data_IF_853204947457
#
_entry.id   IF_853204947457
#
_cell.length_a   1.000
_cell.length_b   1.000
_cell.length_c   1.000
_cell.angle_alpha   90.00
_cell.angle_beta   90.00
_cell.angle_gamma   90.00
#
_symmetry.space_group_name_H-M   'P 1'
#
loop_
_entity.id
_entity.type
_entity.pdbx_description
1 polymer ?
#
# COMPACT_ATOMS: atom_id res chain seq x y z
N UNK A 1 1.08 15.70 -0.26
CA UNK A 1 1.76 14.84 0.32
C UNK A 1 1.32 13.29 0.63
N UNK A 2 1.85 12.24 -0.59
CA UNK A 2 1.19 11.51 -1.10
C UNK A 2 1.26 10.13 -0.02
N UNK A 3 1.89 10.19 0.93
CA UNK A 3 2.22 8.99 2.12
C UNK A 3 1.01 8.35 2.85
N UNK A 4 0.84 6.76 2.51
CA UNK A 4 -0.60 6.32 2.96
C UNK A 4 -1.36 6.39 1.39
N UNK A 5 -1.40 6.74 0.50
CA UNK A 5 -1.98 6.29 -0.74
C UNK A 5 -2.55 5.40 -1.08
N UNK A 6 -2.73 4.59 -2.06
CA UNK A 6 -3.26 3.70 -2.50
C UNK A 6 -2.50 3.43 -3.82
N UNK A 7 -1.80 2.20 -4.12
CA UNK A 7 -1.30 2.01 -5.49
C UNK A 7 -2.36 0.78 -6.52
N UNK A 8 -3.34 1.29 -7.49
CA UNK A 8 -4.23 0.88 -7.73
C UNK A 8 -3.59 0.50 -9.50
N UNK A 9 -3.62 -0.61 -9.17
CA UNK A 9 -3.78 -1.83 -10.64
C UNK A 9 -4.99 -2.44 -10.99
N UNK A 10 -5.43 -2.05 -12.04
CA UNK A 10 -7.05 -2.84 -12.62
C UNK A 10 -8.18 -2.77 -11.40
N UNK A 11 -8.12 -1.77 -10.79
CA UNK A 11 -9.11 -1.53 -9.66
C UNK A 11 -8.65 -1.95 -8.59
N UNK A 12 -7.69 -2.91 -8.01
CA UNK A 12 -7.31 -3.60 -6.76
C UNK A 12 -6.17 -3.33 -6.19
N UNK A 13 -6.01 -2.33 -5.23
CA UNK A 13 -4.89 -2.13 -4.52
C UNK A 13 -4.18 -2.94 -3.94
N UNK A 14 -2.99 -2.94 -4.73
CA UNK A 14 -1.67 -3.43 -4.57
C UNK A 14 -0.62 -2.64 -3.71
N UNK A 15 -0.59 -1.81 -3.40
CA UNK A 15 0.83 -1.55 -2.37
C UNK A 15 0.11 0.05 -1.60
N UNK A 16 0.88 0.50 -1.00
CA UNK A 16 0.36 1.86 -0.47
C UNK A 16 1.90 3.20 -0.15
N UNK A 17 1.78 4.14 -0.93
CA UNK A 17 2.86 5.20 -1.26
C UNK A 17 3.56 4.88 0.20
N UNK A 18 4.78 5.09 0.33
CA UNK A 18 5.46 5.50 1.70
C UNK A 18 6.52 6.68 1.42
N UNK A 19 6.95 6.74 0.23
CA UNK A 19 7.94 7.67 -0.53
C UNK A 19 8.78 7.81 -1.66
N UNK A 20 9.62 8.72 -2.52
CA UNK A 20 9.79 8.49 -3.83
C UNK A 20 10.63 10.07 -3.70
N UNK A 21 11.58 9.94 -4.83
CA UNK A 21 12.18 11.25 -5.43
C UNK A 21 11.78 11.39 -6.59
N UNK A 22 11.90 12.93 -7.28
CA UNK A 22 11.52 13.23 -8.84
C UNK A 22 12.87 12.33 -9.48
N UNK A 23 12.34 11.71 -10.87
CA UNK A 23 13.01 10.97 -11.54
C UNK A 23 13.46 9.27 -11.55
N UNK A 24 13.02 8.58 -10.14
CA UNK A 24 12.81 7.96 -9.72
C UNK A 24 11.40 6.78 -9.00
N UNK A 25 11.41 5.62 -9.35
CA UNK A 25 10.20 5.06 -8.67
C UNK A 25 10.37 5.36 -7.25
N UNK A 26 8.73 5.55 -7.00
CA UNK A 26 8.45 5.48 -5.72
C UNK A 26 8.55 3.95 -4.89
N UNK A 27 8.63 3.86 -3.87
CA UNK A 27 8.62 2.74 -2.63
C UNK A 27 7.72 2.72 -1.91
N UNK A 28 7.07 1.25 -2.03
CA UNK A 28 5.72 0.76 -1.46
C UNK A 28 5.48 -0.16 -0.76
N UNK A 29 4.54 -0.02 -0.05
CA UNK A 29 4.38 -1.37 0.74
C UNK A 29 3.65 -2.25 0.19
N UNK A 30 3.89 -3.66 0.12
CA UNK A 30 3.12 -4.58 -0.57
C UNK A 30 2.22 -4.95 0.50
N UNK A 31 0.85 -5.21 -0.06
CA UNK A 31 -0.40 -5.38 0.55
C UNK A 31 -0.52 -7.20 0.74
N UNK A 32 0.02 -7.24 0.07
CA UNK A 32 -0.03 -9.04 -0.39
C UNK A 32 0.52 -9.53 0.71
N UNK A 33 1.71 -9.32 1.27
CA UNK A 33 2.79 -9.64 2.01
C UNK A 33 2.19 -9.27 3.87
N UNK A 34 1.41 -8.52 3.82
CA UNK A 34 0.40 -7.58 5.07
C UNK A 34 -0.76 -7.85 5.07
N UNK A 35 -1.15 -9.30 4.21
CA UNK A 35 -2.56 -9.19 3.92
C UNK A 35 -3.45 -10.34 5.71
N UNK A 36 -2.55 -11.07 6.49
CA UNK A 36 -2.75 -11.81 7.69
C UNK A 36 -2.92 -10.43 8.94
N UNK A 37 -1.93 -9.45 9.00
CA UNK A 37 -2.11 -8.74 10.03
C UNK A 37 -3.39 -7.25 9.55
N UNK A 38 -3.67 -7.47 8.25
CA UNK A 38 -4.82 -6.28 7.80
C UNK A 38 -6.19 -7.21 8.08
N UNK A 39 -5.88 -8.04 7.73
CA UNK A 39 -7.24 -9.28 7.99
C UNK A 39 -7.99 -9.15 9.60
N UNK A 40 -6.01 -9.62 10.18
CA UNK A 40 -6.67 -9.86 11.73
C UNK A 40 -7.07 -8.46 12.06
N UNK A 41 -6.69 -7.06 11.91
CA UNK A 41 -7.79 -5.96 12.13
C UNK A 41 -8.80 -5.63 11.73
N UNK A 42 -8.55 -6.03 10.50
CA UNK A 42 -10.33 -5.85 10.32
C UNK A 42 -11.57 -6.50 10.86
N UNK A 43 -10.90 -8.18 11.43
CA UNK A 43 -11.61 -8.79 12.26
C UNK A 43 -12.17 -8.21 14.14
N UNK A 44 -11.06 -7.22 14.05
CA UNK A 44 -11.71 -6.69 15.25
C UNK A 44 -12.70 -5.31 15.47
N UNK A 45 -12.81 -4.68 14.52
CA UNK A 45 -13.55 -3.51 14.22
C UNK A 45 -15.30 -3.94 14.19
#
# INVERSE_FOLDING_TARGET
GDSGSPLVCDGVTIGIFVTGSPGAPGIFVDIFKEMAFISAGLART
#
